data_IF_120416928433
#
_entry.id   IF_120416928433
#
_cell.length_a   1.000
_cell.length_b   1.000
_cell.length_c   1.000
_cell.angle_alpha   90.00
_cell.angle_beta   90.00
_cell.angle_gamma   90.00
#
_symmetry.space_group_name_H-M   'P 1'
#
loop_
_entity.id
_entity.type
_entity.pdbx_description
1 polymer ?
#
# COMPACT_ATOMS: atom_id res chain seq x y z
N UNK A 1 40.90 -6.37 -15.67
CA UNK A 1 40.86 -6.25 -14.63
C UNK A 1 39.69 -5.08 -14.02
N UNK A 2 40.20 -3.72 -14.68
CA UNK A 2 39.19 -2.73 -14.38
C UNK A 2 38.00 -3.34 -15.06
N UNK A 3 37.39 -3.10 -15.92
CA UNK A 3 35.94 -3.72 -16.23
C UNK A 3 35.47 -4.43 -15.23
N UNK A 4 35.83 -5.23 -14.07
CA UNK A 4 35.38 -6.05 -13.36
C UNK A 4 34.62 -5.45 -12.17
N UNK A 5 35.32 -4.54 -11.75
CA UNK A 5 35.24 -3.37 -11.04
C UNK A 5 33.53 -2.59 -11.37
N UNK A 6 33.93 -2.02 -12.90
CA UNK A 6 32.71 -1.76 -13.43
C UNK A 6 31.86 -2.33 -13.74
N UNK A 7 31.73 -3.52 -14.16
CA UNK A 7 30.53 -4.52 -13.60
C UNK A 7 30.03 -5.03 -12.17
N UNK A 8 30.70 -5.06 -11.31
CA UNK A 8 30.31 -4.72 -10.01
C UNK A 8 29.75 -3.91 -9.90
N UNK A 9 29.82 -2.91 -10.27
CA UNK A 9 29.28 -1.36 -9.37
C UNK A 9 27.85 -1.41 -10.00
N UNK A 10 27.58 -1.58 -11.68
CA UNK A 10 26.48 -1.09 -12.13
C UNK A 10 25.78 -2.53 -11.12
N UNK A 11 25.74 -3.53 -10.73
CA UNK A 11 24.89 -4.43 -10.55
C UNK A 11 24.30 -4.01 -8.99
N UNK A 12 24.98 -2.95 -8.04
CA UNK A 12 24.28 -2.80 -7.00
C UNK A 12 23.37 -1.25 -7.12
N UNK A 13 23.47 -0.57 -8.15
CA UNK A 13 22.47 0.28 -8.31
C UNK A 13 21.13 -0.40 -8.48
N UNK A 14 20.72 -1.53 -9.10
CA UNK A 14 19.54 -2.30 -9.45
C UNK A 14 18.60 -2.86 -8.34
N UNK A 15 18.88 -1.93 -7.11
CA UNK A 15 18.24 -2.64 -6.27
C UNK A 15 17.22 -1.87 -5.09
N UNK A 16 16.68 -0.86 -5.56
CA UNK A 16 15.38 -0.17 -5.73
C UNK A 16 13.92 -0.86 -5.55
N UNK A 17 14.22 -2.20 -5.26
CA UNK A 17 13.16 -2.96 -5.80
C UNK A 17 11.94 -1.87 -4.63
N UNK A 18 11.69 -1.16 -5.24
CA UNK A 18 10.08 -0.65 -4.51
C UNK A 18 9.07 -2.40 -4.98
N UNK A 19 8.96 -2.89 -3.62
CA UNK A 19 7.88 -3.69 -3.11
C UNK A 19 6.55 -2.81 -3.10
N UNK A 20 5.49 -3.49 -3.81
CA UNK A 20 4.34 -3.02 -4.19
C UNK A 20 4.24 -3.61 -2.56
N UNK A 21 3.80 -2.89 -1.64
CA UNK A 21 3.41 -3.51 -0.34
C UNK A 21 1.49 -3.87 -1.00
N UNK A 22 1.50 -5.13 -1.67
CA UNK A 22 0.10 -5.61 -1.41
C UNK A 22 -0.32 -5.89 0.02
N UNK A 23 -0.44 -5.53 0.59
CA UNK A 23 -1.82 -5.56 1.55
C UNK A 23 -3.10 -5.48 1.27
N UNK A 24 -3.26 -6.81 0.84
CA UNK A 24 -4.70 -6.89 -0.36
C UNK A 24 -4.47 -8.43 -0.59
N UNK A 25 -4.18 -9.48 0.73
CA UNK A 25 -4.51 -10.57 0.92
C UNK A 25 -5.82 -11.05 0.56
N UNK A 26 -6.44 -11.18 -0.08
CA UNK A 26 -7.86 -11.64 -0.69
C UNK A 26 -8.69 -12.16 0.28
N UNK A 27 -9.05 -11.30 1.05
CA UNK A 27 -10.72 -11.14 2.04
C UNK A 27 -10.65 -9.71 1.64
N UNK A 28 -12.06 -10.02 1.20
CA UNK A 28 -11.81 -8.09 0.47
C UNK A 28 -12.16 -7.07 1.32
N UNK A 29 -11.86 -7.19 2.23
CA UNK A 29 -12.17 -6.29 3.22
C UNK A 29 -11.22 -4.80 3.49
N UNK A 30 -11.44 -3.47 2.71
CA UNK A 30 -10.85 -2.29 2.27
C UNK A 30 -11.00 -1.65 3.58
N UNK A 31 -9.99 -0.82 3.93
CA UNK A 31 -9.58 0.35 5.35
C UNK A 31 -10.59 1.32 4.70
N UNK A 32 -10.68 2.03 5.49
CA UNK A 32 -11.79 3.97 5.56
C UNK A 32 -11.68 3.81 7.04
N UNK A 33 -11.09 4.98 7.07
CA UNK A 33 -11.35 6.50 8.25
C UNK A 33 -12.28 6.56 8.68
N UNK A 34 -13.18 5.79 9.58
CA UNK A 34 -14.60 6.57 10.17
C UNK A 34 -14.59 7.73 11.05
N UNK A 35 -14.99 8.84 10.55
CA UNK A 35 -15.19 10.61 11.06
C UNK A 35 -13.61 10.93 11.52
N UNK A 36 -12.52 10.75 10.62
CA UNK A 36 -11.44 11.33 11.29
C UNK A 36 -10.75 10.24 12.58
N UNK A 37 -11.29 9.55 12.98
CA UNK A 37 -11.11 9.16 14.13
C UNK A 37 -10.59 7.89 14.50
N UNK A 38 -11.15 6.57 13.90
CA UNK A 38 -11.21 5.35 13.86
C UNK A 38 -10.91 4.63 12.38
N UNK A 39 -10.03 4.02 12.47
CA UNK A 39 -9.84 2.86 10.89
C UNK A 39 -10.87 1.55 11.52
N UNK A 40 -11.56 1.49 10.54
CA UNK A 40 -12.22 0.27 10.20
C UNK A 40 -11.64 -0.65 8.66
N UNK A 41 -11.56 -1.78 8.96
CA UNK A 41 -11.71 -2.65 8.63
C UNK A 41 -13.10 -3.02 7.41
N UNK A 42 -13.26 -3.25 6.80
CA UNK A 42 -14.88 -3.08 6.03
C UNK A 42 -15.08 -3.40 4.83
N UNK A 43 -15.98 -4.98 4.71
CA UNK A 43 -16.41 -5.33 3.10
C UNK A 43 -16.39 -4.07 2.33
N UNK A 44 -16.43 -5.45 1.23
CA UNK A 44 -16.55 -4.04 0.00
C UNK A 44 -17.66 -3.82 -0.34
N UNK A 45 -19.10 -4.13 0.27
CA UNK A 45 -20.28 -3.47 -0.02
C UNK A 45 -20.54 -2.51 0.90
N UNK A 46 -20.03 -2.54 1.97
CA UNK A 46 -20.08 -1.25 3.02
C UNK A 46 -19.16 -0.11 2.50
N UNK A 47 -18.03 -0.93 2.23
CA UNK A 47 -17.44 1.08 1.76
C UNK A 47 -18.26 1.88 0.88
N UNK A 48 -19.15 1.21 0.12
CA UNK A 48 -19.45 2.40 -0.69
C UNK A 48 -20.61 3.80 0.44
N UNK A 49 -21.11 3.09 1.53
CA UNK A 49 -21.97 3.36 2.21
C UNK A 49 -21.28 4.62 3.27
N UNK A 50 -20.03 4.09 3.49
CA UNK A 50 -19.15 4.55 4.39
C UNK A 50 -19.03 6.23 4.08
N UNK A 51 -18.14 6.11 2.45
CA UNK A 51 -17.75 6.98 1.82
C UNK A 51 -19.13 7.95 1.71
N UNK A 52 -20.01 7.43 1.16
CA UNK A 52 -21.53 8.33 1.36
C UNK A 52 -22.04 9.34 2.15
N UNK A 53 -21.27 8.79 3.47
CA UNK A 53 -21.45 9.23 4.89
C UNK A 53 -20.44 10.36 5.07
N UNK A 54 -19.12 10.77 4.23
CA UNK A 54 -18.15 11.00 4.61
C UNK A 54 -17.04 10.68 5.21
N UNK A 55 -16.97 9.13 5.16
CA UNK A 55 -15.70 8.68 6.12
C UNK A 55 -14.28 8.40 4.65
N UNK A 56 -13.01 8.44 4.76
CA UNK A 56 -12.54 8.74 3.69
C UNK A 56 -11.52 6.49 3.48
N UNK A 57 -11.28 6.64 2.40
CA UNK A 57 -10.91 5.18 2.02
C UNK A 57 -9.07 5.66 2.82
N UNK A 58 -8.91 4.56 3.32
CA UNK A 58 -7.22 3.94 4.28
C UNK A 58 -7.70 4.55 5.51
N UNK A 59 -6.57 4.49 6.28
CA UNK A 59 -6.36 4.88 7.84
C UNK A 59 -6.29 6.30 7.87
N UNK A 60 -6.86 5.97 9.20
CA UNK A 60 -6.89 8.04 9.76
C UNK A 60 -5.17 8.47 10.23
N UNK A 61 -5.11 9.29 9.50
CA UNK A 61 -3.84 10.26 9.87
C UNK A 61 -3.72 11.12 11.03
#
# INVERSE_FOLDING_TARGET
>A
MKYLLVLLFALSLSGCLWVPVDLDGHSGKGLVCHKGKKTLELPPEAISAHLGHGDHRGPCY
#
